data_IF_270947486738
#
_entry.id   IF_270947486738
#
_cell.length_a   1.000
_cell.length_b   1.000
_cell.length_c   1.000
_cell.angle_alpha   90.00
_cell.angle_beta   90.00
_cell.angle_gamma   90.00
#
_symmetry.space_group_name_H-M   'P 1'
#
loop_
_entity.id
_entity.type
_entity.pdbx_description
1 polymer ?
#
# COMPACT_ATOMS: atom_id res chain seq x y z
N UNK A 1 15.44 0.55 -11.90
CA UNK A 1 13.79 1.34 -11.50
C UNK A 1 14.41 1.76 -10.13
N UNK A 2 14.23 3.46 -10.55
CA UNK A 2 14.29 3.75 -9.18
C UNK A 2 13.52 3.67 -7.82
N UNK A 3 14.31 4.05 -6.79
CA UNK A 3 13.28 3.36 -5.19
C UNK A 3 11.73 3.97 -5.22
N UNK A 4 10.95 3.33 -4.32
CA UNK A 4 10.05 4.41 -3.84
C UNK A 4 10.29 5.89 -3.40
N UNK A 5 9.21 6.26 -3.54
CA UNK A 5 9.47 8.24 -3.51
C UNK A 5 9.79 8.18 -1.78
N UNK A 6 9.10 7.50 -0.96
CA UNK A 6 8.85 7.55 0.34
C UNK A 6 9.95 5.60 0.56
N UNK A 7 10.92 6.76 2.11
CA UNK A 7 11.69 5.50 2.80
C UNK A 7 10.56 4.14 3.54
N UNK A 8 10.60 3.39 3.04
CA UNK A 8 9.50 2.01 3.78
C UNK A 8 10.06 2.50 4.93
N UNK A 9 10.77 3.05 5.84
CA UNK A 9 11.11 2.77 7.48
C UNK A 9 10.33 3.74 8.06
N UNK A 10 9.80 5.18 6.76
CA UNK A 10 9.29 5.98 7.33
C UNK A 10 7.70 5.37 7.22
N UNK A 11 7.02 4.93 6.12
CA UNK A 11 5.93 4.78 6.11
C UNK A 11 5.34 3.54 7.38
N UNK A 12 6.78 2.80 7.16
CA UNK A 12 5.91 1.33 8.12
C UNK A 12 6.01 2.46 9.88
N UNK A 13 6.60 3.08 10.32
CA UNK A 13 6.95 3.97 11.68
C UNK A 13 5.48 4.94 11.46
N UNK A 14 4.98 5.68 10.61
CA UNK A 14 3.58 6.17 10.35
C UNK A 14 2.70 5.26 10.86
N UNK A 15 2.07 4.02 9.94
CA UNK A 15 1.32 3.05 10.33
C UNK A 15 1.99 1.96 11.38
N UNK A 16 2.74 1.91 12.04
CA UNK A 16 2.88 1.62 13.44
C UNK A 16 2.24 2.48 14.39
N UNK A 17 2.71 3.91 14.57
CA UNK A 17 1.65 4.20 15.36
C UNK A 17 0.52 5.07 15.20
N UNK A 18 0.00 4.45 14.10
CA UNK A 18 -2.00 4.62 14.08
C UNK A 18 -1.62 5.83 13.21
N UNK A 19 -0.93 6.56 12.28
CA UNK A 19 -0.98 7.91 11.40
C UNK A 19 -1.07 7.12 9.96
N UNK A 20 -2.73 6.64 9.69
CA UNK A 20 -2.57 5.88 8.74
C UNK A 20 -3.87 6.47 8.14
N UNK A 21 -4.90 6.68 6.96
CA UNK A 21 -5.62 7.40 6.35
C UNK A 21 -6.11 6.31 5.75
N UNK A 22 -7.44 5.64 5.41
CA UNK A 22 -7.83 4.97 4.42
C UNK A 22 -8.30 5.54 3.33
N UNK A 23 -8.52 5.85 1.85
CA UNK A 23 -9.54 6.75 1.23
C UNK A 23 -10.42 5.62 1.23
N UNK A 24 -11.24 6.16 1.20
CA UNK A 24 -12.60 5.96 0.90
C UNK A 24 -12.68 5.08 -0.21
N UNK A 25 -12.93 4.26 -1.09
CA UNK A 25 -12.87 3.90 -2.16
C UNK A 25 -13.63 2.39 -2.13
N UNK A 26 -14.10 1.60 -3.08
CA UNK A 26 -14.46 0.74 -3.59
C UNK A 26 -13.96 -0.91 -2.90
N UNK A 27 -12.70 -0.80 -2.22
CA UNK A 27 -11.62 -1.65 -1.62
C UNK A 27 -12.00 -1.30 -0.18
N UNK A 28 -12.93 -0.79 0.05
CA UNK A 28 -13.03 -0.44 1.69
C UNK A 28 -14.45 -2.21 1.23
N UNK A 29 -15.14 -2.17 0.36
CA UNK A 29 -16.15 -2.78 0.65
C UNK A 29 -15.55 -4.34 0.57
N UNK A 30 -14.23 -4.83 -0.10
CA UNK A 30 -14.00 -6.22 0.21
C UNK A 30 -13.49 -6.64 1.98
N UNK A 31 -13.88 -5.29 2.84
CA UNK A 31 -13.41 -5.55 4.25
C UNK A 31 -15.03 -5.65 5.17
N UNK A 32 -15.19 -6.42 6.31
CA UNK A 32 -16.47 -6.56 7.38
C UNK A 32 -17.00 -5.11 7.48
N UNK A 33 -15.52 -4.83 7.96
CA UNK A 33 -15.84 -2.88 8.47
C UNK A 33 -14.83 -2.30 7.97
N UNK A 34 -14.76 -1.28 8.02
CA UNK A 34 -13.68 -0.05 8.08
C UNK A 34 -12.44 -0.04 9.09
N UNK A 35 -12.58 -1.05 10.46
CA UNK A 35 -11.61 -1.11 11.47
C UNK A 35 -10.95 -2.65 11.05
N UNK A 36 -11.26 -3.46 10.26
CA UNK A 36 -11.14 -4.41 9.81
C UNK A 36 -9.86 -4.30 8.10
N UNK A 37 -10.42 -3.35 7.42
CA UNK A 37 -9.81 -2.68 6.32
C UNK A 37 -8.30 -1.67 7.19
N UNK A 38 -8.41 -1.34 8.23
CA UNK A 38 -7.27 -0.50 8.76
C UNK A 38 -6.58 -1.75 9.25
N UNK A 39 -7.12 -2.60 10.22
CA UNK A 39 -6.00 -3.36 10.41
C UNK A 39 -4.69 -4.40 9.43
N UNK A 40 -5.72 -4.52 8.19
CA UNK A 40 -5.02 -5.34 6.85
C UNK A 40 -4.08 -4.82 6.36
N UNK A 41 -4.09 -3.10 6.63
CA UNK A 41 -3.85 -2.44 5.38
C UNK A 41 -1.88 -2.04 6.43
N UNK A 42 -2.85 -2.26 7.86
CA UNK A 42 -1.33 -1.52 8.53
C UNK A 42 -0.25 -2.61 8.39
N UNK A 43 -1.06 -4.00 9.16
CA UNK A 43 -0.06 -5.51 8.95
C UNK A 43 -0.02 -5.41 7.44
N UNK A 44 -0.01 -5.24 6.39
CA UNK A 44 0.34 -5.64 5.20
C UNK A 44 1.65 -4.18 4.92
N UNK A 45 1.27 -3.23 5.16
CA UNK A 45 2.54 -2.13 4.97
C UNK A 45 3.60 -2.73 6.23
N UNK A 46 3.40 -3.42 7.20
CA UNK A 46 4.10 -3.70 7.94
C UNK A 46 4.93 -4.81 7.56
N UNK A 47 4.84 -5.75 6.74
CA UNK A 47 5.74 -6.82 6.10
C UNK A 47 6.30 -6.41 4.91
N UNK A 48 5.49 -5.29 4.16
CA UNK A 48 6.62 -4.43 2.86
C UNK A 48 8.04 -4.35 2.89
N UNK A 49 8.52 -4.79 1.55
CA UNK A 49 9.99 -4.56 1.90
C UNK A 49 10.37 -4.25 0.22
N UNK A 50 11.16 -3.57 0.08
CA UNK A 50 11.86 -2.94 -1.61
C UNK A 50 11.80 -4.10 -2.61
N UNK A 51 11.38 -5.50 -2.18
CA UNK A 51 11.39 -6.52 -3.45
C UNK A 51 9.46 -6.48 -3.70
N UNK A 52 8.40 -5.94 -2.74
CA UNK A 52 7.56 -5.49 -2.75
C UNK A 52 7.34 -3.81 -3.91
N UNK A 53 7.86 -3.46 -3.91
CA UNK A 53 7.79 -2.04 -5.00
C UNK A 53 7.40 -2.35 -6.76
N UNK A 54 6.74 -1.85 -6.94
CA UNK A 54 6.60 -1.87 -8.40
C UNK A 54 6.79 -0.80 -9.08
N UNK A 55 6.32 0.70 -8.70
CA UNK A 55 6.77 1.95 -9.46
C UNK A 55 6.08 2.94 -8.85
N UNK A 56 6.94 3.69 -8.59
CA UNK A 56 5.94 5.72 -8.38
C UNK A 56 5.42 6.38 -9.30
N UNK A 57 3.92 6.38 -8.97
CA UNK A 57 3.37 7.44 -10.50
C UNK A 57 2.79 8.90 -9.83
N UNK A 58 2.87 9.62 -10.78
CA UNK A 58 2.07 10.95 -10.38
C UNK A 58 0.49 10.78 -10.38
N UNK A 59 0.21 11.42 -9.33
CA UNK A 59 -1.29 11.15 -9.63
C UNK A 59 -1.66 13.33 -9.75
N UNK A 60 -2.54 13.18 -9.56
CA UNK A 60 -2.69 14.68 -9.43
C UNK A 60 -2.40 15.76 -8.65
N UNK A 61 -2.54 15.35 -7.35
CA UNK A 61 -1.49 16.31 -6.48
C UNK A 61 0.02 15.62 -5.36
N UNK A 62 0.14 14.32 -5.55
CA UNK A 62 1.23 13.69 -4.90
C UNK A 62 1.80 12.50 -5.79
N UNK A 63 2.34 11.91 -5.37
CA UNK A 63 2.92 11.35 -6.17
C UNK A 63 3.16 9.77 -5.04
N UNK A 64 2.62 8.61 -5.59
CA UNK A 64 1.82 7.62 -5.30
C UNK A 64 3.16 6.32 -5.70
N UNK A 65 3.49 5.38 -4.55
CA UNK A 65 3.75 3.97 -4.78
C UNK A 65 3.37 3.29 -4.65
N UNK A 66 3.55 2.47 -5.89
CA UNK A 66 3.05 1.14 -5.34
C UNK A 66 3.17 -0.10 -5.31
N UNK A 67 2.74 -0.97 -4.69
CA UNK A 67 3.74 -2.37 -3.83
C UNK A 67 2.38 -3.57 -4.49
N UNK A 68 3.28 -4.46 -5.11
CA UNK A 68 2.49 -5.60 -4.74
C UNK A 68 2.63 -6.98 -3.84
N UNK A 69 1.81 -7.59 -3.28
CA UNK A 69 1.93 -8.31 -2.58
C UNK A 69 1.04 -9.57 -2.14
N UNK A 70 2.22 -10.49 -1.96
CA UNK A 70 1.08 -12.18 -1.13
C UNK A 70 0.47 -11.34 0.06
N UNK A 71 -0.92 -12.13 0.73
CA UNK A 71 -1.29 -12.09 1.51
C UNK A 71 -1.76 -13.35 1.85
N UNK A 72 -1.80 -14.23 2.77
CA UNK A 72 -2.66 -15.41 2.66
C UNK A 72 -2.68 -16.36 1.19
N UNK A 73 -1.57 -16.27 0.62
CA UNK A 73 -1.42 -16.68 -0.82
C UNK A 73 -2.32 -16.10 -1.79
N UNK A 74 -3.32 -14.90 -1.61
CA UNK A 74 -3.49 -14.20 -2.61
C UNK A 74 -2.75 -13.14 -2.85
N UNK A 75 -2.46 -12.73 -4.25
CA UNK A 75 -1.98 -11.50 -4.74
C UNK A 75 -2.92 -10.01 -4.10
N UNK A 76 -2.39 -8.59 -3.53
CA UNK A 76 -2.93 -7.61 -3.64
C UNK A 76 -2.39 -6.63 -3.83
N UNK A 77 -2.68 -5.31 -4.58
CA UNK A 77 -2.65 -4.52 -4.96
C UNK A 77 -2.71 -3.52 -3.91
N UNK A 78 -1.10 -2.87 -3.43
CA UNK A 78 -1.42 -1.57 -2.65
C UNK A 78 -0.94 -0.27 -3.17
N UNK A 79 -1.58 0.86 -2.83
CA UNK A 79 -1.04 2.13 -3.42
C UNK A 79 -1.09 2.93 -2.28
N UNK A 80 -0.06 3.98 -2.13
CA UNK A 80 0.05 4.97 -0.90
C UNK A 80 1.02 5.74 -1.11
N UNK A 81 0.75 7.04 -0.43
CA UNK A 81 1.71 7.89 -0.21
C UNK A 81 2.03 8.53 1.05
N UNK A 82 3.11 9.13 1.28
CA UNK A 82 2.81 9.89 2.97
C UNK A 82 2.14 11.53 2.26
N UNK A 83 1.76 11.90 3.29
CA UNK A 83 0.97 13.24 3.36
C UNK A 83 2.04 14.03 4.45
N UNK A 84 2.70 15.08 3.95
CA UNK A 84 3.51 15.88 4.95
C UNK A 84 2.97 16.88 5.59
N UNK A 85 1.88 17.58 5.06
CA UNK A 85 0.92 18.75 5.48
C UNK A 85 0.18 17.76 6.69
N UNK A 86 0.19 16.73 6.59
CA UNK A 86 -0.85 15.85 7.96
C UNK A 86 0.24 14.30 7.77
N UNK A 87 1.27 14.38 8.96
CA UNK A 87 2.24 13.58 9.05
C UNK A 87 1.19 12.01 9.02
N UNK A 88 1.28 11.13 7.81
CA UNK A 88 0.30 10.09 7.93
C UNK A 88 0.75 9.42 6.62
N UNK A 89 0.27 8.13 6.68
CA UNK A 89 0.20 7.38 5.22
C UNK A 89 -1.06 6.99 4.77
N UNK A 90 -1.02 7.75 3.75
CA UNK A 90 -2.63 7.47 3.02
C UNK A 90 -2.87 6.53 2.01
N UNK A 91 -3.69 6.04 2.24
CA UNK A 91 -3.68 4.12 1.54
C UNK A 91 -5.00 4.74 0.60
N UNK A 92 -4.67 4.94 -1.01
CA UNK A 92 -5.49 4.98 -1.81
C UNK A 92 -6.21 3.73 -2.39
N UNK A 93 -5.28 2.99 -2.59
CA UNK A 93 -5.99 1.55 -2.99
C UNK A 93 -5.22 0.39 -2.10
N UNK A 94 -6.33 -0.59 -2.26
CA UNK A 94 -6.13 -1.57 -1.05
C UNK A 94 -7.33 -3.03 -1.56
N UNK A 95 -6.34 -3.21 -2.04
CA UNK A 95 -7.59 -4.86 -3.41
C UNK A 95 -6.44 -5.91 -3.82
N UNK A 96 -7.07 -7.12 -3.45
CA UNK A 96 -6.60 -8.28 -4.74
C UNK A 96 -6.64 -7.90 -6.04
N UNK A 97 -5.36 -8.41 -6.60
CA UNK A 97 -4.96 -8.09 -7.74
C UNK A 97 -5.80 -8.54 -8.93
N UNK A 98 -6.05 -7.97 -9.94
CA UNK A 98 -6.79 -7.82 -10.78
C UNK A 98 -6.38 -8.92 -12.23
N UNK A 99 -5.12 -8.18 -12.08
CA UNK A 99 -4.33 -8.99 -13.10
C UNK A 99 -2.51 -9.50 -12.60
N UNK A 100 -1.72 -9.98 -12.74
CA UNK A 100 -0.14 -10.01 -12.21
C UNK A 100 0.67 -9.00 -12.39
N UNK A 101 1.46 -8.79 -11.34
CA UNK A 101 2.10 -7.68 -11.26
C UNK A 101 3.36 -7.86 -11.10
N UNK A 102 4.37 -7.22 -12.32
CA UNK A 102 6.10 -7.18 -11.94
C UNK A 102 6.27 -6.11 -10.76
N UNK A 103 6.80 -6.66 -9.72
CA UNK A 103 8.05 -6.13 -8.52
C UNK A 103 8.88 -6.81 -8.50
N UNK A 104 9.76 -5.55 -7.70
CA UNK A 104 11.00 -5.58 -7.94
C UNK A 104 11.74 -7.24 -7.64
N UNK A 105 10.95 -7.70 -6.48
CA UNK A 105 11.06 -9.41 -6.23
C UNK A 105 10.40 -10.29 -6.87
N UNK A 106 9.89 -10.29 -8.39
CA UNK A 106 9.24 -11.28 -9.31
C UNK A 106 7.86 -10.52 -9.68
N UNK A 107 7.51 -11.42 -10.17
CA UNK A 107 6.21 -11.50 -10.25
C UNK A 107 5.12 -11.71 -9.39
N UNK A 108 4.29 -11.24 -9.37
CA UNK A 108 2.87 -11.32 -7.97
C UNK A 108 1.74 -11.86 -8.93
N UNK A 109 1.00 -12.91 -7.97
CA UNK A 109 0.30 -13.35 -9.10
C UNK A 109 -1.17 -13.10 -8.59
N UNK A 110 -2.41 -13.21 -8.94
CA UNK A 110 -3.30 -13.54 -8.24
C UNK A 110 -3.93 -14.65 -7.11
#
# INVERSE_FOLDING_TARGET
MKGPRWPLEQVKSLAANGQLFLQRTRALDLFESPKAAYVFARETIETLTEKNFVESKQHIFDVMDIYGVHVEDQGWYLKLYVDEEVPEVTVVSLHPLERAIKTRGGMVKL
#
